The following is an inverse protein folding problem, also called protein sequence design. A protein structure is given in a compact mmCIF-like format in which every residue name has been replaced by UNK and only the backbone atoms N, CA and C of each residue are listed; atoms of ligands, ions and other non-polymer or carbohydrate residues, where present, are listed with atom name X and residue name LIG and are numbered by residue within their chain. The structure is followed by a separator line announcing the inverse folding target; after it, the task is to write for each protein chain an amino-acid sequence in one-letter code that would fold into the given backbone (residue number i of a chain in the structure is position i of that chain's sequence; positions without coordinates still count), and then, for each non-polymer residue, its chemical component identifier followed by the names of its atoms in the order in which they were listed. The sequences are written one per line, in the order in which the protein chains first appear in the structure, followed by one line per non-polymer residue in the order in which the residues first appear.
data_IF_679112393895
#
_entry.id   IF_679112393895
#
_cell.length_a   1.000
_cell.length_b   1.000
_cell.length_c   1.000
_cell.angle_alpha   90.00
_cell.angle_beta   90.00
_cell.angle_gamma   90.00
#
_symmetry.space_group_name_H-M   'P 1'
#
loop_
_entity.id
_entity.type
_entity.pdbx_description
1 polymer ?
#
# COMPACT_ATOMS: atom_id res chain seq x y z
N UNK A 1 -10.01 -6.06 3.47
CA UNK A 1 -8.47 -7.34 4.09
C UNK A 1 -9.38 -8.36 4.62
N UNK A 2 -10.45 -8.67 5.26
CA UNK A 2 -11.19 -10.08 5.86
C UNK A 2 -11.18 -10.88 5.09
N UNK A 3 -11.71 -10.13 3.50
CA UNK A 3 -12.33 -11.43 2.71
C UNK A 3 -11.06 -12.03 1.83
N UNK A 4 -10.13 -11.82 1.34
CA UNK A 4 -8.52 -11.74 1.36
C UNK A 4 -8.26 -12.71 2.31
N UNK A 5 -8.53 -12.76 3.41
CA UNK A 5 -7.63 -13.45 4.43
C UNK A 5 -8.88 -14.96 4.65
N UNK A 6 -9.94 -14.48 4.30
CA UNK A 6 -10.44 -16.05 4.32
C UNK A 6 -10.11 -16.54 3.04
N UNK A 7 -10.04 -15.89 2.12
CA UNK A 7 -10.06 -16.38 0.75
C UNK A 7 -8.44 -17.27 0.91
N UNK A 8 -7.17 -16.77 1.35
CA UNK A 8 -6.06 -17.44 2.06
C UNK A 8 -5.95 -18.90 2.60
N UNK A 9 -7.08 -18.41 3.98
CA UNK A 9 -7.72 -19.63 5.03
C UNK A 9 -8.20 -21.23 4.02
N UNK A 10 -9.11 -20.56 3.13
CA UNK A 10 -9.43 -22.04 2.26
C UNK A 10 -8.42 -22.31 1.30
N UNK A 11 -7.46 -21.49 0.59
CA UNK A 11 -6.36 -22.08 -0.07
C UNK A 11 -5.80 -22.76 0.77
N UNK A 12 -5.17 -22.71 1.93
CA UNK A 12 -4.38 -23.65 2.83
C UNK A 12 -5.33 -24.80 3.14
N UNK A 13 -6.53 -24.96 3.25
CA UNK A 13 -7.46 -25.97 3.94
C UNK A 13 -7.69 -27.16 2.17
N UNK A 14 -7.75 -25.97 1.28
CA UNK A 14 -7.43 -27.00 0.02
C UNK A 14 -6.11 -27.55 -0.63
N UNK A 15 -5.15 -27.04 0.37
CA UNK A 15 -3.88 -28.09 0.07
C UNK A 15 -3.56 -28.83 1.40
N UNK A 16 -4.21 -29.06 2.32
CA UNK A 16 -4.34 -29.76 3.42
C UNK A 16 -3.29 -29.51 4.69
N UNK A 17 -3.20 -28.28 4.33
CA UNK A 17 -2.13 -27.46 5.13
C UNK A 17 -2.74 -26.86 6.79
N UNK A 18 -2.66 -27.77 7.71
CA UNK A 18 -3.23 -27.41 9.02
C UNK A 18 -2.44 -26.44 10.03
N UNK A 19 -1.36 -26.00 9.79
CA UNK A 19 -0.47 -25.28 10.87
C UNK A 19 0.77 -24.43 9.78
N UNK A 20 1.17 -23.08 9.70
CA UNK A 20 2.18 -22.91 9.36
C UNK A 20 3.24 -22.41 9.83
N UNK A 21 4.21 -22.59 9.77
CA UNK A 21 5.47 -22.67 10.32
C UNK A 21 5.51 -20.56 10.85
N UNK A 22 6.00 -20.12 9.51
CA UNK A 22 5.06 -18.58 9.43
C UNK A 22 3.98 -18.30 8.83
N UNK A 23 4.00 -17.12 9.18
CA UNK A 23 3.18 -15.86 8.42
C UNK A 23 4.06 -14.58 7.95
N UNK A 24 4.17 -14.19 7.29
CA UNK A 24 5.00 -12.40 6.92
C UNK A 24 4.40 -11.90 6.19
N UNK A 25 4.01 -10.39 6.16
CA UNK A 25 3.80 -9.43 5.05
C UNK A 25 4.09 -8.22 5.57
N UNK A 26 4.24 -7.42 4.22
CA UNK A 26 4.77 -5.95 4.34
C UNK A 26 3.30 -4.84 3.66
N UNK A 27 3.22 -3.68 4.63
CA UNK A 27 2.31 -3.14 4.78
C UNK A 27 1.00 -3.59 4.52
N UNK A 28 0.28 -3.40 3.32
CA UNK A 28 -0.97 -3.85 3.17
C UNK A 28 -1.19 -5.72 3.41
N UNK A 29 0.15 -6.23 3.01
CA UNK A 29 0.20 -8.12 3.86
C UNK A 29 0.49 -7.54 5.06
N UNK A 30 1.08 -7.06 5.80
CA UNK A 30 0.86 -6.87 7.33
C UNK A 30 -0.31 -6.81 8.12
N UNK A 31 -1.23 -6.20 7.34
CA UNK A 31 -3.13 -5.77 7.85
C UNK A 31 -3.01 -7.46 7.59
N UNK A 32 -2.93 -8.42 6.63
CA UNK A 32 -3.70 -9.36 6.17
C UNK A 32 -3.02 -10.77 6.96
N UNK A 33 -1.64 -9.87 7.82
CA UNK A 33 -0.83 -11.12 8.74
C UNK A 33 -1.69 -11.04 9.89
N UNK A 34 -1.95 -9.98 10.46
CA UNK A 34 -2.51 -9.86 11.41
C UNK A 34 -4.23 -10.00 11.80
N UNK A 35 -5.10 -9.87 10.87
CA UNK A 35 -6.51 -10.17 10.89
C UNK A 35 -6.34 -11.97 10.39
N UNK A 36 -5.30 -12.16 10.06
CA UNK A 36 -5.19 -13.91 9.97
C UNK A 36 -5.24 -14.62 10.84
N UNK A 37 -3.96 -14.00 11.52
CA UNK A 37 -3.38 -14.68 12.71
C UNK A 37 -5.08 -14.32 14.22
N UNK A 38 -5.74 -13.28 14.07
CA UNK A 38 -6.93 -12.85 14.61
C UNK A 38 -8.06 -13.71 14.25
N UNK A 39 -8.39 -14.19 13.23
CA UNK A 39 -9.50 -15.07 12.35
C UNK A 39 -8.73 -16.53 12.75
N UNK A 40 -7.65 -16.96 12.65
CA UNK A 40 -7.19 -18.08 13.03
C UNK A 40 -5.96 -18.35 14.25
N UNK A 41 -6.05 -18.39 15.60
CA UNK A 41 -4.99 -18.21 16.40
C UNK A 41 -4.35 -18.76 16.07
N UNK A 42 -4.46 -20.28 15.87
CA UNK A 42 -3.58 -21.48 16.13
C UNK A 42 -2.84 -22.08 14.70
N UNK A 43 -3.58 -21.08 13.08
CA UNK A 43 -2.85 -21.44 12.44
C UNK A 43 -1.20 -21.16 12.16
N UNK A 44 -0.91 -20.46 12.96
CA UNK A 44 0.42 -20.19 12.66
C UNK A 44 1.28 -20.15 13.97
N UNK A 45 2.73 -20.93 13.77
CA UNK A 45 3.68 -20.49 14.71
C UNK A 45 4.43 -19.41 14.94
N UNK A 46 4.93 -18.82 13.99
CA UNK A 46 5.51 -17.18 13.75
C UNK A 46 4.39 -16.12 13.56
N UNK A 47 4.61 -14.79 13.42
CA UNK A 47 3.69 -14.01 12.75
C UNK A 47 4.68 -12.93 12.70
N UNK A 48 5.01 -12.27 11.19
CA UNK A 48 5.76 -11.40 11.32
C UNK A 48 5.01 -10.32 10.15
N UNK A 49 4.72 -9.54 10.92
CA UNK A 49 4.14 -7.93 10.43
C UNK A 49 5.12 -7.16 9.95
N UNK A 50 5.36 -6.50 8.92
CA UNK A 50 6.69 -5.57 8.88
C UNK A 50 6.29 -3.92 7.66
N UNK A 51 6.12 -2.97 8.60
CA UNK A 51 5.38 -1.79 7.84
C UNK A 51 4.38 -2.20 8.11
N UNK A 52 3.76 -1.84 8.90
CA UNK A 52 2.21 -2.31 9.07
C UNK A 52 1.72 -1.26 10.20
N UNK A 53 -0.06 -1.18 10.17
CA UNK A 53 -0.62 -0.58 11.09
C UNK A 53 -1.96 -1.62 11.63
N UNK A 54 -2.59 -1.89 12.50
CA UNK A 54 -3.41 -2.34 12.72
C UNK A 54 -4.98 -1.11 12.54
N UNK A 55 -4.40 -0.12 12.00
CA UNK A 55 -5.84 0.79 11.41
C UNK A 55 -5.00 2.19 10.58
N UNK A 56 -5.55 2.01 9.57
CA UNK A 56 -4.68 3.92 8.93
C UNK A 56 -4.99 4.95 9.47
N UNK A 57 -4.35 6.03 9.89
CA UNK A 57 -4.09 7.31 10.26
C UNK A 57 -5.30 8.04 9.20
N UNK A 58 -4.86 9.49 9.80
CA UNK A 58 -6.05 10.21 8.75
C UNK A 58 -4.97 10.88 7.98
N UNK A 59 -3.35 10.80 8.07
CA UNK A 59 -2.84 10.92 7.24
C UNK A 59 -2.40 9.87 6.12
N UNK A 60 -2.57 8.36 6.58
CA UNK A 60 -2.12 7.51 5.72
C UNK A 60 -3.90 7.74 4.55
N UNK A 61 -4.92 7.76 5.43
CA UNK A 61 -6.62 8.35 4.43
C UNK A 61 -6.11 9.51 3.85
N UNK A 62 -5.58 10.30 3.87
CA UNK A 62 -5.83 12.18 2.95
C UNK A 62 -4.10 11.48 1.94
N UNK A 63 -3.43 10.79 1.79
CA UNK A 63 -2.60 10.02 0.88
C UNK A 63 -3.78 9.34 -0.37
N UNK A 64 -4.41 7.61 0.35
CA UNK A 64 -4.87 7.34 -0.27
C UNK A 64 -5.79 8.20 -0.86
N UNK A 65 -6.80 9.22 -0.62
CA UNK A 65 -7.43 10.10 -1.12
C UNK A 65 -6.84 10.78 -2.38
N UNK A 66 -6.01 11.43 -1.93
CA UNK A 66 -5.16 12.25 -2.90
C UNK A 66 -4.69 11.37 -4.49
N UNK A 67 -4.18 10.00 -3.99
CA UNK A 67 -3.92 8.81 -5.47
C UNK A 67 -5.38 8.36 -5.73
N UNK A 68 -6.72 8.60 -5.22
CA UNK A 68 -7.98 8.21 -5.65
C UNK A 68 -8.41 9.22 -6.55
N UNK A 69 -8.86 10.65 -5.83
CA UNK A 69 -9.03 11.75 -6.40
C UNK A 69 -7.80 11.59 -7.72
N UNK A 70 -6.84 11.78 -8.12
CA UNK A 70 -5.62 11.58 -8.79
C UNK A 70 -6.71 10.87 -10.16
N UNK A 71 -6.69 9.57 -9.68
CA UNK A 71 -7.28 8.80 -10.75
C UNK A 71 -8.84 9.09 -11.44
N UNK A 72 -9.74 9.48 -10.27
CA UNK A 72 -10.96 9.39 -10.63
C UNK A 72 -11.25 11.37 -11.67
N UNK A 73 -10.03 11.52 -11.32
CA UNK A 73 -10.40 13.42 -12.24
C UNK A 73 -9.64 13.03 -13.24
N UNK A 74 -9.10 12.24 -13.78
CA UNK A 74 -8.49 11.73 -15.09
C UNK A 74 -9.84 11.04 -15.90
N UNK A 75 -9.83 11.95 -17.25
CA UNK A 75 -11.28 12.03 -17.61
C UNK A 75 -11.26 10.50 -18.97
N UNK A 76 -10.08 9.69 -18.71
CA UNK A 76 -9.98 8.58 -19.06
C UNK A 76 -10.59 7.45 -17.99
N UNK A 77 -10.74 7.61 -17.22
CA UNK A 77 -11.31 6.89 -15.99
C UNK A 77 -12.88 6.64 -16.16
N UNK A 78 -14.05 7.14 -16.91
CA UNK A 78 -15.13 6.93 -17.47
C UNK A 78 -15.78 6.54 -16.57
N UNK A 79 -15.55 6.63 -14.86
CA UNK A 79 -16.36 5.90 -13.90
C UNK A 79 -16.10 4.73 -13.90
N UNK A 80 -15.02 4.18 -13.82
CA UNK A 80 -14.62 2.94 -13.86
C UNK A 80 -14.75 2.32 -14.79
N UNK A 81 -15.29 2.67 -16.12
CA UNK A 81 -15.59 1.63 -17.60
C UNK A 81 -14.61 2.05 -18.39
N UNK A 82 -13.65 2.44 -17.81
CA UNK A 82 -12.63 2.57 -19.60
C UNK A 82 -12.33 1.35 -20.31
N UNK A 83 -11.90 0.58 -19.55
CA UNK A 83 -11.85 -0.84 -20.30
C UNK A 83 -12.59 -0.93 -21.57
N UNK A 84 -14.11 -0.68 -21.09
CA UNK A 84 -15.17 -0.80 -22.28
C UNK A 84 -15.29 0.71 -22.81
N UNK A 85 -14.70 0.95 -22.52
CA UNK A 85 -14.22 2.51 -23.67
C UNK A 85 -13.02 2.71 -24.15
N UNK A 86 -12.39 1.78 -24.13
CA UNK A 86 -10.87 1.40 -24.54
C UNK A 86 -9.74 2.65 -24.28
N UNK A 87 -10.20 3.24 -22.96
CA UNK A 87 -9.42 4.37 -22.95
C UNK A 87 -8.63 3.83 -21.33
N UNK A 88 -7.35 4.80 -21.35
CA UNK A 88 -7.18 4.17 -20.18
C UNK A 88 -6.39 5.45 -19.70
N UNK A 89 -6.52 5.67 -17.79
CA UNK A 89 -6.43 6.38 -16.88
C UNK A 89 -5.18 6.47 -16.78
N UNK A 90 -4.32 6.53 -17.26
CA UNK A 90 -2.45 6.09 -16.79
C UNK A 90 -2.13 7.05 -15.92
N UNK A 91 -2.65 8.74 -16.79
CA UNK A 91 -2.22 9.82 -16.00
C UNK A 91 -2.22 10.20 -14.26
N UNK A 92 -3.63 9.83 -14.10
CA UNK A 92 -4.52 9.73 -12.77
C UNK A 92 -3.74 8.66 -12.32
N UNK A 93 -3.63 7.42 -12.68
CA UNK A 93 -2.67 6.53 -11.72
C UNK A 93 -0.94 6.71 -11.72
N UNK A 94 -0.49 7.63 -12.52
CA UNK A 94 0.63 7.86 -12.63
C UNK A 94 1.16 8.71 -11.09
N UNK A 95 -0.04 9.35 -10.74
CA UNK A 95 0.65 10.72 -9.81
C UNK A 95 0.13 10.00 -8.19
N UNK A 96 -1.03 8.86 -8.56
CA UNK A 96 -1.31 8.38 -7.37
C UNK A 96 -0.10 7.50 -6.81
N UNK A 97 0.47 7.17 -8.09
CA UNK A 97 2.53 6.27 -7.48
C UNK A 97 2.70 7.65 -7.40
N UNK A 98 3.29 8.64 -7.99
CA UNK A 98 3.91 9.16 -7.60
C UNK A 98 3.81 9.47 -6.28
N UNK A 99 2.71 9.96 -5.93
CA UNK A 99 2.34 10.72 -4.21
C UNK A 99 2.65 9.42 -3.52
N UNK A 100 2.58 7.84 -3.67
CA UNK A 100 3.14 6.91 -2.73
C UNK A 100 4.17 6.77 -2.83
N UNK A 101 5.16 7.18 -3.90
CA UNK A 101 6.75 6.97 -3.85
C UNK A 101 7.11 8.49 -2.83
N UNK A 102 6.78 9.59 -2.85
CA UNK A 102 7.16 10.63 -1.59
C UNK A 102 6.84 9.52 -0.46
N UNK A 103 6.06 9.17 -0.07
CA UNK A 103 6.16 8.49 1.47
C UNK A 103 6.39 7.30 1.85
N UNK A 104 7.10 6.53 0.73
CA UNK A 104 7.51 5.35 0.87
C UNK A 104 9.31 5.64 1.42
N UNK A 105 9.76 6.93 1.76
CA UNK A 105 10.97 7.37 1.09
C UNK A 105 10.93 8.48 2.30
N UNK A 106 12.30 8.16 3.68
CA UNK A 106 12.61 9.12 4.61
C UNK A 106 12.92 10.80 3.87
N UNK A 107 12.84 11.63 4.01
CA UNK A 107 12.95 12.97 4.19
C UNK A 107 14.70 12.74 3.94
N UNK A 108 15.40 12.54 5.03
CA UNK A 108 16.77 12.05 4.62
C UNK A 108 16.83 11.20 4.06
N UNK A 109 16.55 10.17 3.72
CA UNK A 109 16.75 9.47 2.30
C UNK A 109 16.68 10.10 0.92
N UNK A 110 15.42 10.83 0.69
CA UNK A 110 15.21 11.80 -0.22
C UNK A 110 16.19 12.63 -0.65
N UNK A 111 16.78 13.22 0.92
CA UNK A 111 17.11 14.61 0.62
C UNK A 111 18.89 13.63 0.34
N UNK A 112 19.35 13.15 0.73
CA UNK A 112 21.05 12.23 0.35
C UNK A 112 20.44 11.61 -1.08
N UNK A 113 20.06 10.88 -1.01
CA UNK A 113 19.80 10.47 -2.72
C UNK A 113 19.75 11.55 -4.23
N UNK A 114 18.59 12.28 -3.96
CA UNK A 114 18.07 13.61 -4.53
C UNK A 114 19.22 14.77 -4.58
N UNK A 115 18.84 15.25 -3.28
CA UNK A 115 18.97 16.81 -2.77
C UNK A 115 18.29 17.95 -3.77
N UNK A 116 19.15 18.73 -4.38
CA UNK A 116 18.70 19.11 -5.42
C UNK A 116 19.48 19.48 -6.50
N UNK A 117 19.67 18.21 -6.82
CA UNK A 117 21.01 17.73 -7.98
C UNK A 117 19.63 18.02 -9.38
N UNK A 118 20.25 18.75 -10.23
CA UNK A 118 19.71 19.10 -11.66
C UNK A 118 19.79 17.45 -12.56
N UNK A 119 19.11 17.44 -14.13
CA UNK A 119 19.69 16.71 -14.97
C UNK A 119 20.71 16.78 -14.98
N UNK A 120 20.73 16.19 -16.42
CA UNK A 120 22.17 16.50 -17.27
C UNK A 120 22.75 18.02 -17.51
N UNK A 121 22.80 18.67 -16.81
CA UNK A 121 22.61 20.10 -17.22
C UNK A 121 23.03 21.47 -15.99
N UNK A 122 23.67 22.45 -16.34
CA UNK A 122 24.32 23.55 -14.86
C UNK A 122 23.07 24.58 -14.63
N UNK A 123 21.83 24.87 -15.32
CA UNK A 123 20.97 25.83 -15.47
C UNK A 123 19.80 24.80 -15.31
N UNK A 124 18.82 26.14 -14.87
CA UNK A 124 17.59 25.52 -14.79
C UNK A 124 16.72 26.36 -15.90
N UNK A 125 15.84 25.71 -16.44
CA UNK A 125 15.04 26.01 -17.86
C UNK A 125 13.80 27.08 -17.82
N UNK A 126 12.84 27.00 -16.63
CA UNK A 126 11.45 27.39 -16.11
C UNK A 126 10.64 26.75 -17.19
N UNK A 127 10.90 26.11 -17.87
CA UNK A 127 9.98 25.10 -18.38
C UNK A 127 9.21 24.38 -16.88
N UNK A 128 7.88 23.32 -17.87
CA UNK A 128 7.68 22.51 -17.48
C UNK A 128 8.39 20.68 -17.27
N UNK A 129 9.21 20.84 -18.45
CA UNK A 129 10.10 19.56 -18.03
C UNK A 129 10.73 19.57 -16.71
N UNK A 130 11.47 18.26 -16.52
CA UNK A 130 12.22 17.58 -15.10
C UNK A 130 13.51 18.63 -15.44
N UNK A 131 13.56 19.57 -14.29
CA UNK A 131 14.64 19.96 -13.75
C UNK A 131 15.36 19.32 -12.81
N UNK A 132 15.08 18.81 -11.38
CA UNK A 132 15.83 18.10 -10.66
C UNK A 132 14.96 16.81 -11.17
N UNK A 133 16.64 15.88 -10.94
CA UNK A 133 16.59 14.21 -11.02
C UNK A 133 15.11 13.64 -9.92
N UNK A 134 15.06 14.53 -8.74
CA UNK A 134 13.62 13.87 -8.41
C UNK A 134 12.45 14.03 -8.91
N UNK A 135 12.23 14.84 -9.93
CA UNK A 135 11.53 14.96 -10.84
C UNK A 135 10.90 13.89 -12.33
N UNK A 136 12.26 13.77 -12.52
CA UNK A 136 12.56 12.78 -13.35
C UNK A 136 12.33 10.75 -12.79
N UNK A 137 13.00 11.05 -11.39
CA UNK A 137 12.63 9.40 -10.75
C UNK A 137 10.96 9.58 -10.63
N UNK A 138 10.30 10.59 -9.81
CA UNK A 138 9.10 10.52 -9.89
C UNK A 138 7.68 9.98 -10.96
N UNK A 139 8.39 10.76 -12.34
CA UNK A 139 7.59 10.52 -13.08
C UNK A 139 8.38 9.39 -13.78
N UNK A 140 8.74 8.76 -13.88
CA UNK A 140 9.75 7.35 -14.15
C UNK A 140 8.50 6.07 -13.64
N UNK A 141 8.90 5.93 -12.01
CA UNK A 141 8.08 5.42 -11.26
C UNK A 141 6.46 5.56 -11.47
N UNK A 142 6.37 6.74 -11.59
CA UNK A 142 4.51 6.56 -12.21
C UNK A 142 4.65 6.00 -13.13
N UNK A 143 5.17 6.08 -14.53
CA UNK A 143 5.00 5.60 -16.20
C UNK A 143 5.39 4.28 -15.96
N UNK A 144 6.18 3.94 -15.17
CA UNK A 144 6.31 1.85 -15.27
C UNK A 144 5.07 1.31 -14.22
N UNK A 145 4.96 2.42 -13.40
CA UNK A 145 3.69 1.44 -12.71
C UNK A 145 2.51 1.36 -13.24
N UNK A 146 2.21 2.68 -14.35
CA UNK A 146 0.74 2.18 -15.23
C UNK A 146 0.97 0.98 -16.01
N UNK A 147 2.03 0.56 -16.46
CA UNK A 147 2.52 -0.52 -17.31
C UNK A 147 2.02 -2.26 -16.59
N UNK A 148 1.54 -2.11 -15.24
CA UNK A 148 1.73 -3.06 -14.43
C UNK A 148 0.35 -3.19 -13.70
N UNK A 149 -0.32 -2.03 -13.60
CA UNK A 149 -1.39 -2.11 -12.28
C UNK A 149 -2.66 -1.54 -13.00
N UNK A 150 -3.96 -1.73 -12.37
CA UNK A 150 -5.14 -1.52 -12.70
C UNK A 150 -5.41 -0.41 -11.57
N UNK A 151 -5.92 0.50 -12.53
CA UNK A 151 -6.68 1.75 -12.07
C UNK A 151 -7.88 1.84 -10.80
N UNK A 152 -8.62 0.75 -11.29
CA UNK A 152 -9.75 0.09 -10.46
C UNK A 152 -9.47 -0.37 -9.09
N UNK A 153 -8.40 -1.61 -9.66
CA UNK A 153 -7.57 -2.75 -8.22
C UNK A 153 -7.20 -1.13 -6.96
N UNK A 154 -6.28 -0.22 -7.79
CA UNK A 154 -5.73 0.93 -6.63
C UNK A 154 -6.97 1.62 -6.02
N UNK A 155 -8.11 2.02 -6.79
CA UNK A 155 -9.23 2.30 -5.96
C UNK A 155 -9.39 1.49 -4.70
N UNK A 156 -9.44 0.07 -5.27
CA UNK A 156 -10.33 -0.33 -4.21
C UNK A 156 -9.75 -1.37 -3.08
N UNK A 157 -8.19 -1.65 -3.36
CA UNK A 157 -6.99 -2.08 -2.60
C UNK A 157 -6.92 -0.78 -1.52
N UNK A 158 -6.62 0.77 -1.98
CA UNK A 158 -6.71 1.87 -0.97
C UNK A 158 -7.74 1.88 -0.27
N UNK A 159 -9.03 2.02 -0.59
CA UNK A 159 -10.19 1.85 -0.18
C UNK A 159 -10.38 0.65 1.13
N UNK A 160 -10.13 -0.13 0.48
CA UNK A 160 -9.64 -1.81 1.90
C UNK A 160 -8.88 -1.67 2.92
N UNK A 161 -7.80 -0.68 2.91
CA UNK A 161 -6.17 -0.76 3.85
C UNK A 161 -7.49 0.86 4.76
N UNK A 162 -8.18 1.69 3.88
CA UNK A 162 -8.74 3.15 4.96
C UNK A 162 -9.83 2.60 5.74
N UNK A 163 -10.33 1.12 5.28
CA UNK A 163 -11.67 0.52 6.32
C UNK A 163 -11.20 -0.75 6.86
N UNK A 164 -10.08 -0.77 6.64
CA UNK A 164 -9.30 -1.67 7.76
C UNK A 164 -8.70 -0.80 9.35
N UNK A 165 -9.76 -1.46 10.22
CA UNK A 165 -9.85 -0.89 11.68
C UNK A 165 -9.87 -2.04 12.64
N UNK A 166 -8.74 -2.88 13.23
CA UNK A 166 -8.68 -4.13 14.04
C UNK A 166 -8.89 -3.52 15.80
N UNK A 167 -8.49 -2.46 15.33
CA UNK A 167 -9.19 -2.29 17.16
C UNK A 167 -10.39 -1.67 17.26
N UNK A 168 -11.09 -1.20 15.97
CA UNK A 168 -12.73 -1.08 16.49
C UNK A 168 -13.32 -2.30 16.49
N UNK A 169 -12.78 -3.83 15.34
CA UNK A 169 -13.15 -4.45 15.38
C UNK A 169 -13.07 -5.35 16.73
N UNK A 170 -12.59 -5.12 17.80
CA UNK A 170 -11.99 -5.50 19.13
C UNK A 170 -12.46 -4.60 20.32
N UNK A 171 -13.64 -3.60 20.20
CA UNK A 171 -13.92 -2.91 20.86
C UNK A 171 -12.99 -1.69 21.60
N UNK A 172 -12.04 -1.39 20.54
CA UNK A 172 -11.20 -0.52 21.21
C UNK A 172 -10.10 -0.99 22.21
N UNK A 173 -9.62 -1.97 22.28
CA UNK A 173 -9.26 -3.08 22.77
C UNK A 173 -8.72 -4.03 21.42
N UNK A 174 -7.01 -3.69 21.50
CA UNK A 174 -6.28 -4.35 19.92
C UNK A 174 -5.75 -5.61 20.98
N UNK A 175 -5.09 -5.81 22.13
CA UNK A 175 -4.92 -7.15 22.74
C UNK A 175 -5.85 -8.29 22.39
N UNK A 176 -7.33 -8.01 22.38
CA UNK A 176 -8.36 -8.67 22.38
C UNK A 176 -8.09 -9.76 21.12
N UNK A 177 -7.50 -8.88 19.91
CA UNK A 177 -7.44 -9.38 18.85
C UNK A 177 -6.61 -10.87 19.07
N UNK A 178 -5.74 -10.79 19.73
CA UNK A 178 -4.30 -11.68 20.03
C UNK A 178 -4.25 -12.66 20.79
N UNK A 179 -5.79 -12.38 21.85
CA UNK A 179 -5.63 -13.10 23.23
C UNK A 179 -5.51 -14.48 23.06
N UNK A 180 -6.01 -15.08 22.00
CA UNK A 180 -6.27 -16.86 21.82
C UNK A 180 -4.91 -17.15 20.98
N UNK A 181 -4.18 -16.34 20.61
CA UNK A 181 -2.54 -17.16 19.40
C UNK A 181 -2.07 -17.33 20.79
N UNK A 182 -0.64 -18.57 20.56
CA UNK A 182 0.20 -18.74 21.03
C UNK A 182 1.50 -18.37 19.88
N UNK A 183 1.12 -17.75 18.91
CA UNK A 183 2.34 -17.84 17.87
C UNK A 183 3.10 -16.56 18.29
N UNK A 184 4.69 -16.70 18.08
CA UNK A 184 5.73 -15.69 18.21
C UNK A 184 5.51 -14.68 17.66
N UNK A 185 5.65 -13.43 17.35
CA UNK A 185 5.54 -11.91 17.37
C UNK A 185 6.77 -11.43 16.68
N UNK A 186 7.22 -11.34 15.52
CA UNK A 186 8.40 -10.44 15.15
C UNK A 186 8.02 -9.18 14.18
N UNK A 187 7.59 -7.87 15.00
CA UNK A 187 7.57 -7.35 14.17
C UNK A 187 8.54 -6.67 13.84
N UNK A 188 8.39 -5.40 12.41
CA UNK A 188 9.69 -4.79 12.05
C UNK A 188 8.83 -3.61 11.85
N UNK A 189 9.44 -2.48 12.31
CA UNK A 189 8.91 -1.24 11.61
C UNK A 189 10.12 -0.19 11.65
N UNK A 190 10.18 1.19 10.77
CA UNK A 190 10.78 1.64 10.68
C UNK A 190 10.65 3.05 11.28
N UNK A 191 11.41 3.78 11.40
CA UNK A 191 11.47 5.08 12.79
C UNK A 191 11.10 6.18 11.46
N UNK A 192 10.77 5.93 10.10
CA UNK A 192 10.21 7.24 9.46
C UNK A 192 9.28 6.49 8.92
N UNK A 193 8.76 5.65 9.38
CA UNK A 193 7.59 5.31 8.33
C UNK A 193 6.25 5.75 9.27
#
# INVERSE_FOLDING_TARGET
INDMVNAQYNLLDHFGIDKLFSITGGSMGGMQVLQFISNFPDKSKTVIPIATTSSHSAQNIAFNELGRQAITADSDWKDGNYTSNKTNPGKGLAVARMAAHITYLSKKGLQEKFGRKLQEREDLKFGFDADFQIESYLRYQGSVFVDRFDANSYLYITRAMDYFDLVKQFNGNLSNAFKDTKARFFVISFTSD
#
